data_IF_704316254097
#
_entry.id   IF_704316254097
#
_cell.length_a   1.000
_cell.length_b   1.000
_cell.length_c   1.000
_cell.angle_alpha   90.00
_cell.angle_beta   90.00
_cell.angle_gamma   90.00
#
_symmetry.space_group_name_H-M   'P 1'
#
loop_
_entity.id
_entity.type
_entity.pdbx_description
1 polymer ?
#
# COMPACT_ATOMS: atom_id res chain seq x y z
N UNK A 1 -8.21 5.01 -21.11
CA UNK A 1 -6.72 5.24 -20.49
C UNK A 1 -6.06 5.21 -22.14
N UNK A 2 -6.30 4.15 -22.88
CA UNK A 2 -5.50 4.31 -24.13
C UNK A 2 -5.88 5.46 -25.01
N UNK A 3 -7.60 5.89 -25.06
CA UNK A 3 -7.93 6.92 -25.82
C UNK A 3 -7.49 8.12 -25.24
N UNK A 4 -7.48 8.68 -24.14
CA UNK A 4 -6.39 9.55 -23.26
C UNK A 4 -5.09 9.78 -23.42
N UNK A 5 -4.57 8.78 -23.68
CA UNK A 5 -3.17 8.47 -24.23
C UNK A 5 -1.86 8.33 -23.12
N UNK A 6 -2.91 8.23 -21.63
CA UNK A 6 -2.13 8.39 -21.03
C UNK A 6 -1.36 6.87 -20.14
N UNK A 7 -0.05 6.96 -20.08
CA UNK A 7 0.77 5.57 -19.17
C UNK A 7 0.15 5.92 -17.98
N UNK A 8 0.17 4.22 -17.33
CA UNK A 8 -0.20 3.97 -15.90
C UNK A 8 0.79 3.10 -15.47
N UNK A 9 1.70 3.58 -14.39
CA UNK A 9 2.36 2.47 -13.80
C UNK A 9 1.51 1.49 -12.21
N UNK A 10 1.55 0.01 -12.92
CA UNK A 10 1.07 -0.47 -11.66
C UNK A 10 2.03 -1.11 -10.67
N UNK A 11 2.18 -0.59 -9.65
CA UNK A 11 3.03 -1.12 -8.39
C UNK A 11 2.55 -2.23 -7.91
N UNK A 12 3.24 -3.63 -8.03
CA UNK A 12 2.99 -4.89 -6.99
C UNK A 12 4.09 -5.29 -6.23
N UNK A 13 3.52 -6.06 -5.61
CA UNK A 13 4.70 -6.66 -4.80
C UNK A 13 5.15 -8.08 -5.25
N UNK A 14 6.34 -8.62 -4.83
CA UNK A 14 6.83 -10.08 -5.20
C UNK A 14 5.61 -11.24 -5.20
N UNK A 15 4.37 -11.00 -4.88
CA UNK A 15 4.18 -12.10 -4.31
C UNK A 15 3.71 -13.69 -5.24
N UNK A 16 3.99 -14.27 -5.43
CA UNK A 16 4.36 -15.83 -6.34
C UNK A 16 2.99 -15.47 -7.42
N UNK A 17 1.60 -15.16 -6.86
CA UNK A 17 0.17 -15.65 -7.71
C UNK A 17 0.34 -14.26 -8.93
N UNK A 18 1.31 -13.16 -8.57
CA UNK A 18 1.56 -12.12 -9.39
C UNK A 18 2.95 -12.47 -10.68
N UNK A 19 3.50 -13.72 -10.70
CA UNK A 19 4.56 -14.45 -11.61
C UNK A 19 3.77 -14.86 -12.80
N UNK A 20 2.83 -13.63 -13.25
CA UNK A 20 2.39 -13.81 -14.73
C UNK A 20 2.57 -12.89 -15.58
N UNK A 21 3.27 -13.20 -16.70
CA UNK A 21 3.78 -12.19 -17.67
C UNK A 21 2.88 -11.63 -18.59
N UNK A 22 1.92 -10.45 -17.83
CA UNK A 22 0.83 -9.59 -18.58
C UNK A 22 1.85 -8.82 -19.30
N UNK A 23 1.48 -8.47 -20.69
CA UNK A 23 1.64 -7.45 -21.85
C UNK A 23 0.28 -6.35 -21.73
N UNK A 24 0.79 -5.71 -21.35
CA UNK A 24 -0.80 -4.58 -21.23
C UNK A 24 -0.09 -3.34 -22.54
N UNK A 25 -1.23 -2.14 -23.36
CA UNK A 25 -0.83 -1.82 -23.71
C UNK A 25 -0.41 -0.14 -23.46
N UNK A 26 -0.45 0.20 -22.21
CA UNK A 26 -1.03 1.55 -21.89
C UNK A 26 -0.61 1.35 -20.11
N UNK A 27 0.03 0.25 -19.33
CA UNK A 27 0.31 0.15 -17.98
C UNK A 27 1.35 -1.05 -18.07
N UNK A 28 2.38 -0.30 -17.50
CA UNK A 28 3.67 -0.87 -17.26
C UNK A 28 3.60 -1.29 -15.80
N UNK A 29 3.43 -2.69 -15.63
CA UNK A 29 3.78 -3.35 -14.28
C UNK A 29 5.24 -3.14 -13.34
N UNK A 30 5.28 -2.91 -12.75
CA UNK A 30 6.43 -2.68 -11.68
C UNK A 30 6.51 -3.56 -10.62
N UNK A 31 7.31 -4.50 -10.41
CA UNK A 31 7.43 -4.66 -9.20
C UNK A 31 8.58 -4.23 -8.12
N UNK A 32 7.97 -3.98 -6.85
CA UNK A 32 8.81 -3.51 -5.66
C UNK A 32 10.51 -4.88 -5.78
N UNK A 33 11.30 -3.91 -5.16
CA UNK A 33 12.26 -5.02 -4.71
C UNK A 33 11.75 -6.14 -3.50
N UNK A 34 12.63 -7.01 -3.62
CA UNK A 34 12.55 -7.96 -2.76
C UNK A 34 12.41 -7.26 -0.97
N UNK A 35 11.62 -7.98 -0.42
CA UNK A 35 11.54 -8.02 0.98
C UNK A 35 11.77 -6.00 1.30
N UNK A 36 11.18 -5.17 0.35
CA UNK A 36 10.92 -3.81 0.40
C UNK A 36 9.57 -3.56 0.94
N UNK A 37 8.69 -4.48 0.31
CA UNK A 37 7.25 -3.92 0.32
C UNK A 37 6.48 -3.36 2.10
N UNK A 38 6.86 -3.66 2.79
CA UNK A 38 6.20 -2.75 4.23
C UNK A 38 7.09 -0.90 4.14
N UNK A 39 7.82 -1.08 3.77
CA UNK A 39 8.71 0.17 3.36
C UNK A 39 8.11 1.44 2.02
N UNK A 40 7.80 0.46 1.08
CA UNK A 40 7.77 1.31 0.00
C UNK A 40 6.23 0.82 -0.61
N UNK A 41 5.53 0.27 -0.16
CA UNK A 41 4.22 -0.43 -0.52
C UNK A 41 3.04 1.10 0.08
N UNK A 42 2.69 1.62 -0.44
CA UNK A 42 1.56 2.51 -0.18
C UNK A 42 0.27 2.07 0.51
N UNK A 43 -0.21 0.79 0.46
CA UNK A 43 -0.83 0.34 1.07
C UNK A 43 -0.68 0.26 2.66
N UNK A 44 0.92 -0.24 2.69
CA UNK A 44 1.56 -0.61 4.36
C UNK A 44 1.75 0.58 4.75
N UNK A 45 1.42 1.59 4.00
CA UNK A 45 2.11 3.00 4.73
C UNK A 45 0.48 4.00 5.52
N UNK A 46 -0.41 3.21 5.18
CA UNK A 46 -1.24 3.77 6.01
C UNK A 46 -2.86 3.48 5.70
N UNK A 47 -2.96 2.77 3.95
CA UNK A 47 -4.41 2.40 3.45
C UNK A 47 -4.71 1.84 4.41
N UNK A 48 -4.37 0.37 4.56
CA UNK A 48 -5.17 -0.69 5.43
C UNK A 48 -4.82 -0.67 6.55
N UNK A 49 -4.36 0.12 7.09
CA UNK A 49 -4.82 0.64 8.35
C UNK A 49 -5.59 1.44 8.78
N UNK A 50 -5.99 2.47 7.62
CA UNK A 50 -7.38 3.06 8.07
C UNK A 50 -8.28 2.78 7.71
N UNK A 51 -8.43 1.73 6.70
CA UNK A 51 -9.29 0.57 6.14
C UNK A 51 -9.91 0.05 6.94
N UNK A 52 -8.88 -0.98 7.86
CA UNK A 52 -9.48 -1.58 9.07
C UNK A 52 -9.81 -0.77 10.23
N UNK A 53 -9.09 0.13 10.30
CA UNK A 53 -9.99 1.01 11.24
C UNK A 53 -11.21 1.53 11.14
N UNK A 54 -11.91 2.15 9.81
CA UNK A 54 -12.90 2.57 9.33
C UNK A 54 -14.10 0.97 9.49
N UNK A 55 -13.38 -0.33 9.46
CA UNK A 55 -14.10 -1.25 8.99
C UNK A 55 -14.78 -1.75 10.46
N UNK A 56 -13.81 -1.69 11.80
CA UNK A 56 -14.16 -2.02 12.54
C UNK A 56 -14.97 -0.92 13.11
N UNK A 57 -14.96 0.15 13.03
CA UNK A 57 -15.80 1.10 13.33
C UNK A 57 -17.31 1.04 13.08
N UNK A 58 -17.06 0.35 12.02
CA UNK A 58 -18.55 -0.39 11.19
C UNK A 58 -19.37 -1.07 11.33
N UNK A 59 -18.47 -2.49 11.61
CA UNK A 59 -19.02 -3.85 12.29
C UNK A 59 -19.55 -3.30 13.39
N UNK A 60 -18.40 -2.83 14.39
CA UNK A 60 -19.05 -2.15 15.67
C UNK A 60 -20.37 -1.78 15.44
N UNK A 61 -20.73 -0.49 15.26
CA UNK A 61 -22.15 0.22 14.71
C UNK A 61 -22.80 -1.11 14.31
N UNK A 62 -22.86 -1.90 13.26
CA UNK A 62 -24.20 -3.19 13.23
C UNK A 62 -23.79 -3.98 13.84
N UNK A 63 -23.14 -4.35 14.65
CA UNK A 63 -23.19 -5.60 15.98
C UNK A 63 -24.41 -4.95 16.82
N UNK A 64 -24.16 -3.39 17.23
CA UNK A 64 -24.77 -2.61 18.12
C UNK A 64 -25.95 -2.49 18.17
N UNK A 65 -26.14 -1.92 16.92
CA UNK A 65 -27.48 -1.11 16.26
C UNK A 65 -28.44 -2.15 15.48
N UNK A 66 -27.87 -2.80 14.73
CA UNK A 66 -28.84 -3.81 13.96
C UNK A 66 -28.48 -5.17 14.65
N UNK A 67 -27.92 -5.84 14.95
CA UNK A 67 -27.74 -7.26 15.19
C UNK A 67 -28.06 -7.51 16.76
N UNK A 68 -27.88 -6.46 17.63
CA UNK A 68 -28.23 -6.78 18.71
C UNK A 68 -29.61 -6.13 19.82
N UNK A 69 -30.62 -6.27 19.19
CA UNK A 69 -32.03 -5.89 19.45
C UNK A 69 -32.49 -6.52 20.99
N UNK A 70 -31.59 -7.77 21.32
CA UNK A 70 -32.29 -8.12 22.92
C UNK A 70 -30.38 -7.70 23.94
N UNK A 71 -29.91 -6.93 23.61
CA UNK A 71 -29.03 -6.91 24.35
C UNK A 71 -27.92 -8.00 24.94
N UNK A 72 -27.74 -9.06 23.79
CA UNK A 72 -27.04 -9.93 23.89
C UNK A 72 -25.78 -10.19 22.52
N UNK A 73 -24.76 -9.40 22.91
CA UNK A 73 -23.81 -9.60 22.45
C UNK A 73 -22.84 -10.87 21.65
N UNK A 74 -22.82 -11.75 22.88
CA UNK A 74 -22.95 -13.03 21.66
C UNK A 74 -23.44 -13.62 20.88
N UNK A 75 -24.54 -13.36 21.01
CA UNK A 75 -25.96 -13.73 19.67
C UNK A 75 -25.09 -12.79 18.47
N UNK A 76 -25.40 -11.71 18.70
CA UNK A 76 -25.26 -10.67 17.85
C UNK A 76 -24.25 -10.50 17.28
N UNK A 77 -22.60 -11.10 17.38
CA UNK A 77 -21.51 -11.63 16.55
C UNK A 77 -21.51 -12.70 16.12
N UNK A 78 -22.49 -13.40 16.04
CA UNK A 78 -22.67 -14.82 16.03
C UNK A 78 -23.77 -14.28 14.77
N UNK A 79 -24.53 -13.62 14.69
CA UNK A 79 -25.16 -13.00 13.33
C UNK A 79 -24.80 -12.04 12.33
N UNK A 80 -23.79 -11.83 12.38
CA UNK A 80 -22.70 -11.11 11.42
C UNK A 80 -22.92 -12.11 9.96
N UNK A 81 -23.11 -11.49 8.98
CA UNK A 81 -23.28 -12.06 7.60
C UNK A 81 -22.10 -11.74 6.90
N UNK A 82 -21.63 -12.58 6.09
CA UNK A 82 -20.75 -11.64 4.70
C UNK A 82 -21.68 -10.69 3.93
N UNK A 83 -22.62 -10.74 3.67
CA UNK A 83 -23.41 -9.28 3.05
C UNK A 83 -22.68 -7.86 3.85
N UNK A 84 -23.67 -8.36 5.23
CA UNK A 84 -22.70 -6.83 6.38
C UNK A 84 -21.49 -6.82 6.50
N UNK A 85 -20.62 -7.69 6.00
CA UNK A 85 -19.13 -7.49 6.17
C UNK A 85 -18.79 -6.71 4.77
N UNK A 86 -19.05 -7.15 3.33
CA UNK A 86 -19.26 -6.16 2.23
C UNK A 86 -19.54 -5.16 2.53
N UNK A 87 -20.75 -4.78 3.03
CA UNK A 87 -21.22 -3.57 3.37
C UNK A 87 -20.43 -2.45 4.18
N UNK A 88 -19.99 -3.18 5.52
CA UNK A 88 -18.96 -2.43 5.83
C UNK A 88 -17.58 -2.35 5.26
N UNK A 89 -17.44 -3.27 4.29
CA UNK A 89 -16.01 -2.67 3.88
C UNK A 89 -16.26 -1.55 2.31
N UNK A 90 -17.49 -1.94 1.71
CA UNK A 90 -17.58 -0.96 1.26
C UNK A 90 -17.75 0.88 2.01
N UNK A 91 -18.82 0.82 3.38
CA UNK A 91 -18.89 2.02 3.85
C UNK A 91 -17.52 2.34 4.31
N UNK A 92 -16.56 1.88 4.83
CA UNK A 92 -14.99 1.50 5.33
C UNK A 92 -14.10 2.08 4.24
N UNK A 93 -13.92 1.38 2.94
CA UNK A 93 -13.18 2.35 1.83
C UNK A 93 -13.89 4.00 1.42
N UNK A 94 -15.22 4.47 1.39
CA UNK A 94 -15.71 5.13 1.38
C UNK A 94 -15.21 6.40 2.26
N UNK A 95 -14.68 5.94 3.50
CA UNK A 95 -14.61 7.24 4.29
C UNK A 95 -12.74 7.00 4.39
N UNK A 96 -12.09 6.72 3.28
CA UNK A 96 -10.96 6.64 2.84
C UNK A 96 -11.08 8.23 1.75
N UNK A 97 -10.26 9.06 2.63
CA UNK A 97 -10.00 10.37 1.83
C UNK A 97 -8.75 10.23 0.38
N UNK A 98 -9.01 10.73 -0.52
CA UNK A 98 -7.84 10.94 -1.76
C UNK A 98 -6.45 11.76 -1.11
N UNK A 99 -6.80 12.65 0.25
CA UNK A 99 -5.45 13.18 0.50
C UNK A 99 -4.99 12.15 1.45
N UNK A 100 -5.73 11.21 2.00
CA UNK A 100 -4.59 9.94 2.79
C UNK A 100 -3.75 9.21 2.05
N UNK A 101 -4.88 8.60 0.71
CA UNK A 101 -4.17 7.77 -0.49
C UNK A 101 -2.47 8.77 -0.58
N UNK A 102 -3.00 9.91 -1.23
CA UNK A 102 -2.12 10.65 -1.90
C UNK A 102 -0.72 10.61 -0.61
N UNK A 103 -0.70 10.98 0.51
CA UNK A 103 0.23 10.99 1.91
C UNK A 103 1.14 9.41 1.89
N UNK A 104 -0.13 8.68 1.95
CA UNK A 104 0.58 7.56 1.74
C UNK A 104 1.67 6.92 0.52
N UNK A 105 0.98 7.49 -0.62
CA UNK A 105 2.12 7.22 -2.09
C UNK A 105 3.15 8.22 -1.70
N UNK A 106 3.11 9.34 -1.16
CA UNK A 106 4.07 10.23 -1.11
C UNK A 106 5.35 9.91 -0.29
N UNK A 107 4.75 8.99 1.46
CA UNK A 107 5.41 8.59 2.12
C UNK A 107 6.33 7.37 1.68
N UNK A 108 5.98 6.73 0.43
CA UNK A 108 6.23 5.44 0.39
C UNK A 108 6.81 5.67 -0.72
N UNK A 109 7.01 6.56 -1.69
CA UNK A 109 7.92 7.11 -2.74
C UNK A 109 9.31 7.61 -2.15
N UNK A 110 9.07 8.70 -1.03
CA UNK A 110 10.26 9.49 -0.06
C UNK A 110 11.47 8.61 0.16
N UNK A 111 10.95 7.11 0.24
CA UNK A 111 11.75 6.18 0.99
C UNK A 111 12.88 5.54 -0.40
N UNK A 112 12.08 5.07 -1.33
CA UNK A 112 12.98 5.10 -2.53
C UNK A 112 13.78 5.73 -2.90
N UNK A 113 13.38 7.07 -2.78
CA UNK A 113 14.11 8.18 -3.43
C UNK A 113 15.23 8.54 -2.10
N UNK A 114 15.30 8.20 -0.85
CA UNK A 114 16.24 8.16 -0.11
C UNK A 114 17.40 7.11 -0.27
N UNK A 115 16.88 5.94 -0.38
CA UNK A 115 17.55 4.82 -0.68
C UNK A 115 18.86 4.87 -1.87
N UNK A 116 18.26 5.39 -2.50
CA UNK A 116 19.14 5.89 -4.24
C UNK A 116 20.10 6.63 -3.69
N UNK A 117 19.77 7.43 -3.16
CA UNK A 117 20.61 8.57 -3.06
C UNK A 117 21.82 8.43 -1.68
N UNK A 118 21.57 7.60 -0.93
CA UNK A 118 22.83 7.08 0.17
C UNK A 118 23.59 6.06 -0.62
N UNK A 119 23.42 5.29 -1.54
CA UNK A 119 24.03 4.57 -2.46
C UNK A 119 24.68 5.15 -3.53
N UNK A 120 24.52 6.20 -4.08
CA UNK A 120 24.73 6.90 -4.76
C UNK A 120 25.85 7.78 -4.00
N UNK A 121 25.55 8.21 -2.79
CA UNK A 121 26.55 8.54 -2.29
C UNK A 121 27.79 8.50 -1.93
N UNK A 122 27.12 6.78 -1.33
CA UNK A 122 28.42 5.99 -0.71
C UNK A 122 29.31 5.23 -2.29
N UNK A 123 28.74 5.21 -2.96
CA UNK A 123 29.49 5.23 -4.60
C UNK A 123 30.59 6.31 -4.69
N UNK A 124 29.75 7.24 -4.84
CA UNK A 124 30.86 8.54 -4.70
C UNK A 124 32.26 8.65 -4.09
N UNK A 125 31.53 8.27 -2.93
CA UNK A 125 32.52 8.29 -2.05
C UNK A 125 33.85 7.38 -2.10
N UNK A 126 33.40 6.01 -2.55
CA UNK A 126 34.18 4.91 -2.82
C UNK A 126 35.00 5.38 -4.18
N UNK A 127 34.84 5.65 -5.24
CA UNK A 127 35.61 6.06 -6.10
C UNK A 127 36.62 6.93 -5.78
N UNK A 128 36.03 8.20 -4.84
CA UNK A 128 36.82 9.66 -4.75
C UNK A 128 37.99 9.04 -4.11
N UNK A 129 38.14 7.75 -2.97
CA UNK A 129 38.89 7.19 -1.79
C UNK A 129 39.87 6.34 -2.90
N UNK A 130 39.18 5.42 -4.34
CA UNK A 130 40.06 4.86 -5.02
C UNK A 130 41.12 5.17 -5.87
N UNK A 131 40.25 6.57 -6.36
CA UNK A 131 40.99 7.63 -6.80
C UNK A 131 42.15 8.28 -6.01
N UNK A 132 42.13 8.89 -4.83
CA UNK A 132 42.93 9.44 -3.96
C UNK A 132 44.42 8.55 -3.86
N UNK A 133 43.67 7.51 -3.61
CA UNK A 133 45.09 6.33 -3.35
C UNK A 133 45.86 6.15 -4.79
N UNK A 134 45.37 6.17 -5.70
CA UNK A 134 45.94 6.04 -6.86
C UNK A 134 46.96 6.74 -7.18
N UNK A 135 46.29 8.08 -7.63
CA UNK A 135 47.29 9.72 -7.42
C UNK A 135 48.19 9.57 -6.24
N UNK A 136 48.47 8.76 -4.91
CA UNK A 136 49.37 9.17 -3.94
C UNK A 136 50.95 8.16 -4.23
N UNK A 137 50.93 7.16 -5.60
CA UNK A 137 51.79 6.20 -6.00
C UNK A 137 52.00 6.76 -7.36
#
# INVERSE_FOLDING_TARGET
MREKRRKIALLIDNATCHAVSLKLSNVDVIFFPKNTSSLIQPCDQGIIKAFKNHYNNWIMKTIIYDKNPAGKIDEAIKGITILDAISCSKLAWDEITDTSIQHCFEKALEYDCREKQDIEESLINSDIVENAILKSF
#
